data_IF_327179582342
#
_entry.id   IF_327179582342
#
_cell.length_a   1.000
_cell.length_b   1.000
_cell.length_c   1.000
_cell.angle_alpha   90.00
_cell.angle_beta   90.00
_cell.angle_gamma   90.00
#
_symmetry.space_group_name_H-M   'P 1'
#
loop_
_entity.id
_entity.type
_entity.pdbx_description
1 polymer ?
#
# COMPACT_ATOMS: atom_id res chain seq x y z
N UNK A 1 29.39 12.49 -25.92
CA UNK A 1 29.75 11.56 -24.92
C UNK A 1 29.62 11.99 -23.66
N UNK A 2 29.76 13.28 -22.75
CA UNK A 2 29.30 13.75 -21.86
C UNK A 2 27.33 14.08 -21.80
N UNK A 3 26.65 14.44 -23.10
CA UNK A 3 25.90 14.52 -23.38
C UNK A 3 24.82 13.81 -23.22
N UNK A 4 25.71 12.45 -23.43
CA UNK A 4 25.00 11.50 -23.59
C UNK A 4 24.67 10.18 -22.82
N UNK A 5 26.01 10.49 -21.82
CA UNK A 5 26.10 9.71 -20.39
C UNK A 5 25.14 10.93 -19.38
N UNK A 6 24.99 11.96 -19.28
CA UNK A 6 24.05 13.16 -18.43
C UNK A 6 22.29 12.44 -19.00
N UNK A 7 21.75 12.47 -20.27
CA UNK A 7 20.70 11.84 -20.53
C UNK A 7 20.60 10.23 -20.26
N UNK A 8 21.27 9.20 -19.81
CA UNK A 8 20.82 8.12 -19.60
C UNK A 8 20.77 8.13 -17.88
N UNK A 9 21.95 8.71 -17.33
CA UNK A 9 22.19 8.95 -15.69
C UNK A 9 20.58 9.31 -15.21
N UNK A 10 19.78 10.13 -15.86
CA UNK A 10 18.57 11.22 -15.68
C UNK A 10 17.42 9.92 -15.65
N UNK A 11 17.33 9.00 -17.25
CA UNK A 11 16.54 8.01 -16.54
C UNK A 11 16.76 6.86 -15.99
N UNK A 12 17.72 6.84 -15.56
CA UNK A 12 17.69 5.78 -14.31
C UNK A 12 17.31 6.07 -12.58
N UNK A 13 17.57 7.54 -12.39
CA UNK A 13 17.10 8.13 -11.30
C UNK A 13 15.15 8.13 -11.35
N UNK A 14 14.29 8.12 -12.53
CA UNK A 14 13.32 7.77 -12.04
C UNK A 14 12.81 6.65 -12.14
N UNK A 15 13.74 5.59 -12.42
CA UNK A 15 13.02 4.29 -12.11
C UNK A 15 13.62 4.56 -10.63
N UNK A 16 14.36 4.73 -9.66
CA UNK A 16 14.17 4.35 -8.45
C UNK A 16 13.55 5.20 -7.49
N UNK A 17 12.59 6.56 -8.20
CA UNK A 17 11.03 6.99 -7.66
C UNK A 17 10.22 5.96 -7.48
N UNK A 18 10.44 4.89 -8.14
CA UNK A 18 8.90 4.21 -7.71
C UNK A 18 8.59 2.86 -7.30
N UNK A 19 10.02 3.59 -5.98
CA UNK A 19 8.95 2.94 -4.67
C UNK A 19 7.54 3.30 -4.49
N UNK A 20 7.01 2.89 -5.22
CA UNK A 20 5.19 3.38 -5.40
C UNK A 20 4.86 2.85 -4.11
N UNK A 21 4.06 3.70 -3.51
CA UNK A 21 3.09 3.34 -2.31
C UNK A 21 2.44 1.81 -2.26
N UNK A 22 3.53 0.78 -1.45
CA UNK A 22 3.39 -0.50 -2.08
C UNK A 22 1.88 -1.06 -1.19
N UNK A 23 0.89 -0.86 -1.86
CA UNK A 23 -0.77 -1.26 -1.60
C UNK A 23 -0.84 -3.14 -2.07
N UNK A 24 -1.42 -4.20 -1.35
CA UNK A 24 -1.19 -3.38 -0.07
C UNK A 24 -0.67 -3.51 0.82
N UNK A 25 -0.68 -2.48 2.28
CA UNK A 25 0.01 -2.40 3.48
C UNK A 25 -0.09 -3.49 4.44
N UNK A 26 1.30 -4.58 4.40
CA UNK A 26 1.09 -5.34 5.33
C UNK A 26 1.91 -5.06 6.69
N UNK A 27 0.99 -5.73 7.56
CA UNK A 27 1.64 -5.02 9.03
C UNK A 27 1.96 -6.65 9.94
N UNK A 28 3.23 -7.19 9.91
CA UNK A 28 3.23 -8.67 10.56
C UNK A 28 3.22 -7.78 11.81
N UNK A 29 2.83 -8.97 12.81
CA UNK A 29 2.80 -9.13 14.23
C UNK A 29 2.79 -10.39 14.67
N UNK A 30 3.40 -10.69 16.06
CA UNK A 30 3.59 -12.02 16.86
C UNK A 30 2.60 -12.90 16.36
N UNK A 31 1.52 -12.32 16.03
CA UNK A 31 0.26 -13.45 16.48
C UNK A 31 -0.48 -13.86 14.75
N UNK A 32 0.12 -13.08 13.50
CA UNK A 32 -0.62 -12.81 12.59
C UNK A 32 0.27 -12.23 11.33
N UNK A 33 -0.50 -11.91 10.36
CA UNK A 33 -0.61 -10.86 9.54
C UNK A 33 -1.92 -10.05 9.47
N UNK A 34 -1.93 -8.36 9.37
CA UNK A 34 -2.89 -7.64 9.26
C UNK A 34 -2.62 -7.30 7.92
N UNK A 35 -3.24 -7.38 6.95
CA UNK A 35 -3.11 -6.80 5.34
C UNK A 35 -4.64 -5.83 5.30
N UNK A 36 -4.06 -4.48 4.88
CA UNK A 36 -5.01 -3.12 4.71
C UNK A 36 -4.88 -3.31 3.02
N UNK A 37 -5.86 -3.19 2.39
CA UNK A 37 -5.49 -3.16 0.61
C UNK A 37 -5.81 -1.67 0.95
N UNK A 38 -5.98 -0.78 -0.51
CA UNK A 38 -5.60 0.40 -0.87
C UNK A 38 -7.01 0.87 -0.64
N UNK A 39 -7.07 1.97 0.66
CA UNK A 39 -8.55 2.62 0.48
C UNK A 39 -9.35 3.13 -0.60
N UNK A 40 -10.17 3.64 -0.37
CA UNK A 40 -11.30 3.73 -1.80
C UNK A 40 -11.95 5.01 -1.02
N UNK A 41 -11.81 6.15 -1.34
CA UNK A 41 -12.57 7.58 -0.98
C UNK A 41 -14.11 7.38 -1.28
N UNK A 42 -14.76 8.03 -0.40
CA UNK A 42 -16.52 8.07 -0.20
C UNK A 42 -16.46 8.97 -0.81
N UNK A 43 -16.44 10.36 0.17
CA UNK A 43 -17.11 11.63 -0.37
C UNK A 43 -15.63 12.51 -0.08
N UNK A 44 -15.96 13.75 -0.59
CA UNK A 44 -14.73 14.65 -0.77
C UNK A 44 -15.40 16.32 -0.79
N UNK A 45 -16.11 16.56 0.42
CA UNK A 45 -15.84 18.18 0.62
C UNK A 45 -15.07 19.35 1.67
N UNK A 46 -14.94 20.19 0.31
CA UNK A 46 -14.16 20.93 1.09
C UNK A 46 -12.48 20.20 1.82
N UNK A 47 -12.42 20.35 2.98
CA UNK A 47 -11.52 19.41 3.42
C UNK A 47 -11.02 18.09 3.97
N UNK A 48 -12.73 18.02 4.10
CA UNK A 48 -12.74 16.49 4.63
C UNK A 48 -12.97 15.48 3.79
N UNK A 49 -12.43 14.36 3.31
CA UNK A 49 -12.54 13.18 2.78
C UNK A 49 -12.76 12.18 4.09
N UNK A 50 -13.64 11.29 3.53
CA UNK A 50 -13.94 9.95 3.95
C UNK A 50 -13.46 8.81 2.99
N UNK A 51 -13.14 7.38 3.33
CA UNK A 51 -12.38 6.50 2.76
C UNK A 51 -13.07 5.18 3.24
N UNK A 52 -13.26 4.14 2.56
CA UNK A 52 -13.05 3.32 3.34
C UNK A 52 -12.12 2.02 2.94
N UNK A 53 -11.37 0.97 3.60
CA UNK A 53 -10.87 0.45 3.41
C UNK A 53 -11.22 -1.20 3.62
N UNK A 54 -10.92 -2.28 2.62
CA UNK A 54 -10.88 -3.35 3.10
C UNK A 54 -9.65 -3.89 4.07
N UNK A 55 -9.90 -4.80 4.86
CA UNK A 55 -8.98 -5.51 5.80
C UNK A 55 -9.10 -7.32 5.44
N UNK A 56 -7.31 -7.47 6.02
CA UNK A 56 -7.88 -9.14 6.09
C UNK A 56 -6.81 -9.40 7.05
N UNK A 57 -7.10 -10.37 8.10
CA UNK A 57 -6.36 -10.93 9.31
C UNK A 57 -6.01 -12.44 8.97
N UNK A 58 -5.28 -12.95 9.06
CA UNK A 58 -4.50 -13.86 8.83
C UNK A 58 -3.91 -14.41 10.04
N UNK A 59 -4.09 -15.21 10.91
CA UNK A 59 -3.63 -15.83 12.41
C UNK A 59 -2.03 -16.86 11.61
N UNK A 60 -1.38 -16.99 12.77
CA UNK A 60 -0.55 -17.68 12.94
C UNK A 60 -0.74 -19.10 12.91
N UNK A 61 -1.61 -19.63 13.60
CA UNK A 61 -1.85 -21.05 13.89
C UNK A 61 -2.40 -21.74 12.92
N UNK A 62 -1.71 -23.15 12.39
CA UNK A 62 -2.12 -23.95 11.17
C UNK A 62 -3.53 -24.32 11.21
N UNK A 63 -3.80 -24.17 10.39
CA UNK A 63 -5.40 -23.94 9.72
C UNK A 63 -5.99 -22.56 10.14
N UNK A 64 -5.57 -21.89 11.02
CA UNK A 64 -5.58 -20.45 10.66
C UNK A 64 -6.62 -20.01 9.26
N UNK A 65 -8.07 -19.36 9.26
CA UNK A 65 -9.07 -19.35 8.21
C UNK A 65 -8.82 -17.49 8.07
N UNK A 66 -8.29 -16.94 6.99
CA UNK A 66 -8.30 -15.47 7.02
C UNK A 66 -9.84 -15.37 6.88
N UNK A 67 -9.74 -13.90 8.10
CA UNK A 67 -10.72 -13.42 8.50
C UNK A 67 -11.11 -11.74 8.10
N UNK A 68 -11.97 -11.28 7.29
CA UNK A 68 -12.36 -9.91 6.29
C UNK A 68 -13.13 -8.94 6.83
N UNK A 69 -12.89 -8.01 6.84
CA UNK A 69 -13.43 -6.99 7.63
C UNK A 69 -13.39 -5.43 6.15
N UNK A 70 -13.49 -3.99 6.83
CA UNK A 70 -13.90 -3.55 6.84
C UNK A 70 -13.46 -2.05 7.76
N UNK A 71 -12.57 -0.77 6.88
CA UNK A 71 -12.71 -0.08 8.41
C UNK A 71 -12.98 1.64 7.32
N UNK A 72 -13.46 2.64 7.71
CA UNK A 72 -13.91 3.88 7.60
C UNK A 72 -13.03 4.77 8.13
N UNK A 73 -12.93 5.99 7.67
CA UNK A 73 -12.42 7.33 8.42
C UNK A 73 -12.63 8.17 7.86
#
# INVERSE_FOLDING_TARGET
MIRTLLTTLTFLSAALLAAQDQWPLEIPTEKGLLTIYQPQPESYEGNHMSARAAVQWKGNEPGAEPIFGAIWG
#
